data_IF_005237567258
#
_entry.id   IF_005237567258
#
_cell.length_a   1.000
_cell.length_b   1.000
_cell.length_c   1.000
_cell.angle_alpha   90.00
_cell.angle_beta   90.00
_cell.angle_gamma   90.00
#
_symmetry.space_group_name_H-M   'P 1'
#
loop_
_entity.id
_entity.type
_entity.pdbx_description
1 polymer ?
#
# COMPACT_ATOMS: atom_id res chain seq x y z
N UNK A 1 -12.62 22.46 -3.65
CA UNK A 1 -12.00 22.28 -3.23
C UNK A 1 -11.15 21.82 -1.20
N UNK A 2 -11.01 20.87 -1.93
CA UNK A 2 -10.94 19.97 -1.00
C UNK A 2 -9.56 20.11 0.56
N UNK A 3 -10.25 20.63 1.79
CA UNK A 3 -8.93 20.62 2.74
C UNK A 3 -8.66 19.14 2.98
N UNK A 4 -7.13 19.49 2.77
CA UNK A 4 -6.29 18.11 3.35
C UNK A 4 -6.52 18.44 5.40
N UNK A 5 -6.79 17.63 6.09
CA UNK A 5 -6.55 17.84 7.39
C UNK A 5 -5.54 18.41 7.97
N UNK A 6 -4.96 19.04 8.30
CA UNK A 6 -3.90 19.47 9.09
C UNK A 6 -3.48 18.29 10.20
N UNK A 7 -2.78 17.32 9.51
CA UNK A 7 -1.74 16.30 10.67
C UNK A 7 -0.61 17.18 10.68
N UNK A 8 -0.37 17.42 12.22
CA UNK A 8 1.18 17.79 12.59
C UNK A 8 1.96 16.18 11.83
N UNK A 9 3.45 17.57 11.63
CA UNK A 9 4.49 17.01 11.01
C UNK A 9 4.73 15.80 11.61
N UNK A 10 4.69 15.45 13.09
CA UNK A 10 4.90 14.41 13.71
C UNK A 10 4.05 13.51 13.34
N UNK A 11 2.33 13.32 13.56
CA UNK A 11 1.90 12.09 12.51
C UNK A 11 2.31 12.11 11.39
N UNK A 12 2.85 12.58 10.65
CA UNK A 12 3.58 12.04 9.37
C UNK A 12 4.59 11.34 9.28
N UNK A 13 5.60 11.30 10.22
CA UNK A 13 6.46 10.90 10.05
C UNK A 13 6.67 8.98 10.32
N UNK A 14 5.42 8.64 11.08
CA UNK A 14 5.09 7.56 10.68
C UNK A 14 3.98 6.72 9.75
N UNK A 15 4.38 7.95 8.43
CA UNK A 15 3.05 7.10 7.45
C UNK A 15 4.12 7.06 6.26
N UNK A 16 3.92 6.14 5.45
CA UNK A 16 4.78 6.18 4.06
C UNK A 16 3.76 5.88 3.33
N UNK A 17 4.74 6.36 2.45
CA UNK A 17 3.89 6.34 0.76
C UNK A 17 4.36 5.19 0.27
N UNK A 18 3.12 4.32 -0.23
CA UNK A 18 3.73 3.25 -0.92
C UNK A 18 2.74 3.19 -2.45
N UNK A 19 3.66 2.53 -3.26
CA UNK A 19 2.82 2.75 -5.29
C UNK A 19 3.07 1.51 -5.34
N UNK A 20 1.33 0.67 -5.63
CA UNK A 20 0.61 0.04 -6.46
C UNK A 20 0.81 0.32 -7.87
N UNK A 21 0.67 -0.93 -8.66
CA UNK A 21 0.32 -0.48 -9.75
C UNK A 21 -0.64 -1.53 -10.02
N UNK A 22 -2.03 -0.91 -10.27
CA UNK A 22 -3.43 -2.01 -10.52
C UNK A 22 -3.28 -2.48 -12.53
N UNK A 23 -3.76 -3.46 -12.63
CA UNK A 23 -3.94 -4.06 -13.96
C UNK A 23 -5.46 -4.80 -13.45
N UNK A 24 -6.35 -4.14 -14.52
CA UNK A 24 -7.49 -5.11 -14.11
C UNK A 24 -7.95 -5.20 -15.69
N UNK A 25 -9.06 -6.59 -15.76
CA UNK A 25 -9.56 -7.19 -16.75
C UNK A 25 -11.02 -6.75 -16.55
N UNK A 26 -11.82 -5.96 -17.15
CA UNK A 26 -13.32 -5.67 -17.29
C UNK A 26 -14.16 -6.49 -18.22
N UNK A 27 -15.40 -6.74 -17.39
CA UNK A 27 -16.24 -7.02 -18.58
C UNK A 27 -16.82 -6.23 -19.49
N UNK A 28 -17.81 -6.97 -20.56
CA UNK A 28 -18.49 -5.75 -21.54
C UNK A 28 -19.50 -5.01 -20.15
N UNK A 29 -20.09 -5.17 -18.84
CA UNK A 29 -20.70 -4.57 -18.13
C UNK A 29 -19.95 -3.54 -17.27
N UNK A 30 -18.53 -3.49 -17.37
CA UNK A 30 -17.61 -3.00 -16.45
C UNK A 30 -17.47 -3.16 -14.97
N UNK A 31 -17.98 -4.79 -15.22
CA UNK A 31 -17.61 -5.20 -13.56
C UNK A 31 -15.59 -5.77 -13.72
N UNK A 32 -15.33 -5.51 -12.63
CA UNK A 32 -13.91 -6.25 -12.76
C UNK A 32 -14.08 -7.78 -12.50
N UNK A 33 -13.36 -8.60 -13.46
CA UNK A 33 -13.52 -10.12 -13.56
C UNK A 33 -12.18 -10.31 -12.58
N UNK A 34 -10.99 -9.88 -12.92
CA UNK A 34 -9.70 -10.42 -12.78
C UNK A 34 -8.79 -9.53 -12.72
N UNK A 35 -7.36 -9.54 -12.21
CA UNK A 35 -6.39 -8.50 -12.31
C UNK A 35 -5.38 -9.13 -11.54
N UNK A 36 -4.53 -7.77 -11.17
CA UNK A 36 -3.12 -8.15 -10.46
C UNK A 36 -2.80 -6.93 -10.00
N UNK A 37 -2.70 -6.69 -8.96
CA UNK A 37 -1.73 -5.51 -7.71
C UNK A 37 -0.29 -6.01 -8.08
N UNK A 38 0.64 -5.08 -8.45
CA UNK A 38 1.74 -5.64 -8.36
C UNK A 38 2.86 -4.16 -8.10
N UNK A 39 3.78 -4.48 -6.82
CA UNK A 39 4.39 -3.46 -6.00
C UNK A 39 5.70 -3.30 -7.28
N UNK A 40 5.56 -1.96 -6.96
CA UNK A 40 6.79 -1.67 -7.94
C UNK A 40 7.81 -1.47 -7.09
N UNK A 41 8.28 -2.03 -6.17
CA UNK A 41 9.26 -1.69 -5.21
C UNK A 41 10.21 -3.50 -5.11
N UNK A 42 9.16 -4.12 -4.98
CA UNK A 42 9.52 -5.31 -4.38
C UNK A 42 9.28 -6.18 -5.89
N UNK A 43 8.97 -6.11 -6.93
CA UNK A 43 8.60 -6.62 -8.04
C UNK A 43 7.35 -7.62 -7.95
N UNK A 44 6.74 -7.79 -6.59
CA UNK A 44 5.87 -8.67 -6.74
C UNK A 44 4.53 -8.83 -7.02
N UNK A 45 3.85 -9.84 -7.30
CA UNK A 45 2.75 -9.71 -8.17
C UNK A 45 1.59 -10.15 -7.45
N UNK A 46 0.73 -9.63 -7.12
CA UNK A 46 -0.65 -10.64 -6.29
C UNK A 46 -1.53 -10.51 -7.29
N UNK A 47 -2.29 -11.70 -7.73
CA UNK A 47 -3.36 -11.97 -8.45
C UNK A 47 -4.63 -12.26 -7.90
N UNK A 48 -5.84 -11.27 -8.56
CA UNK A 48 -7.12 -11.82 -7.62
C UNK A 48 -8.17 -11.66 -8.80
N UNK A 49 -9.34 -12.29 -8.04
CA UNK A 49 -10.89 -12.82 -9.00
C UNK A 49 -11.66 -11.32 -8.39
N UNK A 50 -12.36 -11.11 -9.22
CA UNK A 50 -13.67 -9.96 -8.56
C UNK A 50 -12.84 -8.76 -7.89
N UNK A 51 -13.87 -8.08 -7.18
CA UNK A 51 -13.79 -6.87 -5.74
C UNK A 51 -13.35 -7.55 -5.42
N UNK A 52 -14.17 -8.82 -4.32
CA UNK A 52 -13.48 -9.41 -3.32
C UNK A 52 -11.80 -9.69 -3.14
N UNK A 53 -11.93 -10.08 -4.48
CA UNK A 53 -10.45 -10.67 -4.52
C UNK A 53 -9.34 -9.76 -4.33
N UNK A 54 -9.59 -8.56 -5.06
CA UNK A 54 -8.89 -7.19 -4.95
C UNK A 54 -8.28 -6.71 -3.35
N UNK A 55 -9.44 -6.69 -2.67
CA UNK A 55 -9.63 -6.30 -1.22
C UNK A 55 -8.68 -7.43 -0.46
N UNK A 56 -8.87 -8.58 -0.74
CA UNK A 56 -8.14 -9.89 -0.15
C UNK A 56 -6.67 -9.43 -0.45
N UNK A 57 -6.20 -9.10 -1.66
CA UNK A 57 -4.99 -9.37 -2.56
C UNK A 57 -4.13 -7.57 -1.87
N UNK A 58 -4.84 -6.79 -1.73
CA UNK A 58 -4.28 -5.28 -1.08
C UNK A 58 -4.40 -5.69 0.64
N UNK A 59 -5.09 -6.24 1.07
CA UNK A 59 -5.05 -6.35 2.62
C UNK A 59 -3.64 -6.96 3.13
N UNK A 60 -3.52 -8.66 1.97
CA UNK A 60 -1.98 -9.31 2.06
C UNK A 60 -1.28 -8.34 1.58
N UNK A 61 -1.10 -7.59 0.80
CA UNK A 61 -0.02 -7.01 -0.05
C UNK A 61 0.62 -6.05 1.67
N UNK A 62 -0.86 -5.18 2.06
CA UNK A 62 -0.28 -4.10 2.97
C UNK A 62 0.01 -4.97 4.30
N UNK A 63 -0.55 -5.98 4.31
CA UNK A 63 0.01 -7.17 5.62
C UNK A 63 1.48 -7.35 5.87
N UNK A 64 2.24 -7.44 4.55
CA UNK A 64 3.52 -7.90 3.90
C UNK A 64 4.78 -6.71 3.83
N UNK A 65 3.91 -5.14 3.74
CA UNK A 65 4.67 -4.29 4.03
C UNK A 65 5.59 -4.07 5.27
N UNK A 66 6.82 -4.21 5.34
CA UNK A 66 7.31 -4.04 6.77
C UNK A 66 7.15 -2.67 7.41
N UNK A 67 6.72 -2.22 8.26
CA UNK A 67 7.04 -0.94 8.96
C UNK A 67 8.14 -0.30 8.76
N UNK A 68 8.25 0.53 8.38
CA UNK A 68 9.54 1.41 8.85
C UNK A 68 10.47 1.39 9.73
N UNK A 69 11.62 0.86 9.54
CA UNK A 69 12.80 0.71 10.41
C UNK A 69 13.10 1.60 11.85
N UNK A 70 12.49 1.28 12.87
CA UNK A 70 11.95 2.48 13.68
C UNK A 70 13.55 3.03 14.14
N UNK A 71 14.17 4.30 13.28
CA UNK A 71 15.74 4.85 13.45
C UNK A 71 15.61 6.07 15.23
N UNK A 72 14.50 5.18 15.50
CA UNK A 72 14.67 5.99 17.34
C UNK A 72 16.00 5.43 18.09
N UNK A 73 16.63 4.10 17.53
CA UNK A 73 17.13 3.63 18.28
C UNK A 73 18.66 3.50 18.18
N UNK A 74 18.88 4.76 17.45
CA UNK A 74 20.51 5.36 17.15
C UNK A 74 20.97 6.18 17.57
N UNK A 75 20.50 6.62 18.88
CA UNK A 75 20.96 7.97 19.74
C UNK A 75 21.91 7.50 21.30
N UNK A 76 21.20 6.97 21.31
CA UNK A 76 21.94 5.97 22.74
C UNK A 76 23.01 5.58 23.11
N UNK A 77 24.13 5.70 22.37
CA UNK A 77 25.41 4.84 22.38
C UNK A 77 26.19 6.57 22.40
N UNK A 78 26.07 7.55 22.31
CA UNK A 78 27.10 8.72 22.56
C UNK A 78 26.97 9.53 23.44
N UNK A 79 26.81 9.35 25.06
CA UNK A 79 27.21 9.89 26.29
C UNK A 79 27.55 8.91 26.92
#
# INVERSE_FOLDING_TARGET
MIWLSSRSPEQLADQQYSTVVLRVVVNKHRQIVQGELIDTASAQTLRFKNWRGLIQALSRWLKNQSPPADRSHLKSKQS
#
